data_IF_339192218300
#
_entry.id   IF_339192218300
#
_cell.length_a   1.000
_cell.length_b   1.000
_cell.length_c   1.000
_cell.angle_alpha   90.00
_cell.angle_beta   90.00
_cell.angle_gamma   90.00
#
_symmetry.space_group_name_H-M   'P 1'
#
loop_
_entity.id
_entity.type
_entity.pdbx_description
1 polymer ?
#
# COMPACT_ATOMS: atom_id res chain seq x y z
N UNK A 1 -17.31 5.02 -9.77
CA UNK A 1 -16.68 4.90 -11.36
C UNK A 1 -18.48 5.72 -11.84
N UNK A 2 -19.33 5.64 -11.39
CA UNK A 2 -20.57 5.92 -11.56
C UNK A 2 -20.61 7.50 -12.36
N UNK A 3 -19.59 8.38 -12.10
CA UNK A 3 -19.57 9.83 -12.60
C UNK A 3 -19.41 9.90 -14.28
N UNK A 4 -18.04 8.84 -14.34
CA UNK A 4 -17.57 8.57 -15.38
C UNK A 4 -18.61 8.16 -16.55
N UNK A 5 -19.13 6.98 -15.94
CA UNK A 5 -20.07 6.18 -16.51
C UNK A 5 -21.37 7.23 -17.35
N UNK A 6 -21.94 7.75 -16.22
CA UNK A 6 -22.92 8.95 -16.66
C UNK A 6 -22.45 9.85 -17.59
N UNK A 7 -21.07 10.34 -17.25
CA UNK A 7 -20.85 11.35 -18.15
C UNK A 7 -20.50 10.71 -19.84
N UNK A 8 -20.49 9.76 -19.94
CA UNK A 8 -20.06 8.98 -21.40
C UNK A 8 -21.44 8.39 -21.89
N UNK A 9 -22.06 7.81 -21.02
CA UNK A 9 -23.33 7.81 -21.24
C UNK A 9 -24.58 9.03 -21.82
N UNK A 10 -24.42 10.13 -20.78
CA UNK A 10 -25.70 10.92 -20.98
C UNK A 10 -25.11 12.20 -21.91
N UNK A 11 -23.37 12.62 -21.61
CA UNK A 11 -23.26 13.63 -22.30
C UNK A 11 -23.15 14.84 -21.84
N UNK A 12 -23.89 14.76 -20.50
CA UNK A 12 -23.66 16.14 -19.46
C UNK A 12 -22.32 16.89 -19.59
N UNK A 13 -22.21 17.62 -20.12
CA UNK A 13 -20.95 18.81 -19.58
C UNK A 13 -21.61 19.78 -18.56
N UNK A 14 -20.41 20.46 -18.06
CA UNK A 14 -20.47 21.27 -16.93
C UNK A 14 -21.07 22.59 -18.17
N UNK A 15 -21.55 23.67 -17.02
CA UNK A 15 -21.50 25.08 -17.96
C UNK A 15 -20.72 25.74 -18.23
N UNK A 16 -19.71 25.33 -17.08
CA UNK A 16 -18.25 26.60 -17.48
C UNK A 16 -17.01 25.96 -18.12
N UNK A 17 -16.92 26.86 -18.79
CA UNK A 17 -15.58 25.98 -20.19
C UNK A 17 -14.46 25.28 -19.64
N UNK A 18 -13.53 26.17 -18.42
CA UNK A 18 -12.59 25.21 -18.17
C UNK A 18 -12.89 24.16 -17.40
N UNK A 19 -13.55 23.91 -16.30
CA UNK A 19 -14.17 22.56 -15.89
C UNK A 19 -15.01 21.68 -17.15
N UNK A 20 -15.24 22.06 -17.47
CA UNK A 20 -16.32 21.35 -18.98
C UNK A 20 -14.90 20.55 -19.98
N UNK A 21 -13.91 21.34 -20.33
CA UNK A 21 -12.44 21.15 -20.88
C UNK A 21 -11.68 20.55 -19.99
N UNK A 22 -11.13 20.40 -18.80
CA UNK A 22 -10.52 19.49 -17.64
C UNK A 22 -11.47 18.17 -17.60
N UNK A 23 -12.48 18.02 -17.30
CA UNK A 23 -13.59 16.64 -17.61
C UNK A 23 -13.14 15.71 -18.78
N UNK A 24 -13.10 16.82 -19.80
CA UNK A 24 -12.86 16.06 -20.96
C UNK A 24 -12.07 15.31 -21.24
N UNK A 25 -10.94 15.78 -21.08
CA UNK A 25 -9.30 15.38 -20.54
C UNK A 25 -9.43 14.58 -19.68
N UNK A 26 -9.69 14.27 -18.55
CA UNK A 26 -9.61 13.61 -17.71
C UNK A 26 -10.21 11.96 -18.33
N UNK A 27 -11.97 12.27 -18.81
CA UNK A 27 -12.87 11.67 -19.14
C UNK A 27 -12.38 10.88 -20.69
N UNK A 28 -11.14 11.52 -21.38
CA UNK A 28 -11.10 10.97 -22.75
C UNK A 28 -10.31 9.52 -22.41
N UNK A 29 -9.63 9.00 -21.25
CA UNK A 29 -9.30 8.02 -20.95
C UNK A 29 -10.22 6.99 -21.05
N UNK A 30 -11.10 7.04 -20.71
CA UNK A 30 -12.49 6.24 -20.89
C UNK A 30 -13.07 5.59 -22.15
N UNK A 31 -13.72 4.56 -22.52
CA UNK A 31 -14.83 4.18 -23.60
C UNK A 31 -15.46 3.69 -22.56
N UNK A 32 -16.79 3.32 -23.42
CA UNK A 32 -18.20 2.43 -23.23
C UNK A 32 -17.93 1.25 -24.51
N UNK A 33 -18.13 0.36 -24.14
CA UNK A 33 -18.20 -0.86 -24.72
C UNK A 33 -19.26 -2.06 -24.30
N UNK A 34 -20.16 -2.04 -25.12
CA UNK A 34 -21.23 -3.00 -24.67
C UNK A 34 -22.02 -2.50 -23.68
N UNK A 35 -21.48 -1.25 -23.30
CA UNK A 35 -22.20 -0.88 -21.52
C UNK A 35 -21.65 -1.28 -20.43
N UNK A 36 -20.41 -1.46 -20.73
CA UNK A 36 -19.27 -2.01 -19.73
C UNK A 36 -18.55 -0.85 -20.05
N UNK A 37 -17.01 0.15 -18.71
CA UNK A 37 -16.50 0.91 -19.17
C UNK A 37 -15.05 0.45 -19.08
N UNK A 38 -14.39 0.79 -20.11
CA UNK A 38 -13.15 0.55 -20.25
C UNK A 38 -11.84 1.47 -20.23
N UNK A 39 -11.10 1.30 -19.35
CA UNK A 39 -9.85 2.73 -19.67
C UNK A 39 -9.19 2.42 -20.67
N UNK A 40 -8.61 3.43 -21.16
CA UNK A 40 -7.55 3.44 -22.65
C UNK A 40 -6.11 3.34 -21.27
N UNK A 41 -5.38 2.46 -21.97
CA UNK A 41 -3.93 2.58 -21.74
C UNK A 41 -3.02 2.92 -23.39
N UNK A 42 -2.10 3.51 -23.05
CA UNK A 42 -0.59 3.65 -24.32
C UNK A 42 -0.18 2.63 -24.62
N UNK A 43 0.17 1.79 -23.70
CA UNK A 43 1.21 0.64 -23.88
C UNK A 43 0.28 -1.16 -23.69
N UNK A 44 -1.06 -1.16 -23.02
CA UNK A 44 -1.88 -2.36 -22.55
C UNK A 44 -2.61 -2.28 -23.45
N UNK A 45 -3.37 -3.17 -23.84
CA UNK A 45 -4.90 -3.52 -24.29
C UNK A 45 -5.55 -2.72 -23.54
N UNK A 46 -7.02 -2.24 -23.87
CA UNK A 46 -8.12 -1.49 -22.74
C UNK A 46 -8.45 -2.83 -21.90
N UNK A 47 -8.35 -1.81 -20.87
CA UNK A 47 -8.81 -2.74 -19.14
C UNK A 47 -9.81 -2.36 -18.70
N UNK A 48 -10.63 -3.47 -18.33
CA UNK A 48 -12.03 -3.22 -17.83
C UNK A 48 -11.98 -2.90 -16.95
N UNK A 49 -13.03 -1.97 -16.56
CA UNK A 49 -13.10 -1.35 -15.48
C UNK A 49 -13.82 -1.75 -14.41
N UNK A 50 -13.82 -2.31 -13.20
CA UNK A 50 -14.87 -2.83 -11.83
C UNK A 50 -15.26 -1.55 -10.90
N UNK A 51 -16.15 -2.27 -10.64
CA UNK A 51 -17.02 -1.82 -9.49
C UNK A 51 -16.38 -2.13 -8.05
N UNK A 52 -16.84 -1.62 -6.65
CA UNK A 52 -15.73 -1.77 -5.97
C UNK A 52 -16.38 -3.54 -5.49
N UNK A 53 -17.62 -3.89 -5.42
CA UNK A 53 -17.61 -5.45 -5.49
C UNK A 53 -16.91 -6.10 -6.17
N UNK A 54 -17.08 -5.93 -7.54
CA UNK A 54 -16.40 -6.92 -8.41
C UNK A 54 -15.10 -7.30 -8.35
N UNK A 55 -14.22 -5.74 -7.50
CA UNK A 55 -12.90 -5.20 -7.30
C UNK A 55 -12.76 -6.10 -6.29
N UNK A 56 -13.38 -6.01 -5.09
CA UNK A 56 -13.27 -6.69 -3.86
C UNK A 56 -12.82 -8.27 -4.23
N UNK A 57 -13.61 -9.11 -4.85
CA UNK A 57 -13.80 -10.19 -5.58
C UNK A 57 -12.20 -10.66 -6.30
N UNK A 58 -12.09 -10.04 -6.86
CA UNK A 58 -10.87 -10.24 -8.06
C UNK A 58 -9.58 -10.31 -7.06
N UNK A 59 -9.41 -8.70 -6.23
CA UNK A 59 -8.30 -8.54 -5.15
C UNK A 59 -8.72 -10.11 -4.68
N UNK A 60 -9.68 -10.98 -4.24
CA UNK A 60 -9.66 -12.18 -3.13
C UNK A 60 -9.05 -13.18 -3.81
N UNK A 61 -9.40 -13.28 -5.21
CA UNK A 61 -9.16 -14.38 -6.29
C UNK A 61 -7.59 -14.31 -6.46
N UNK A 62 -7.13 -13.19 -6.58
CA UNK A 62 -5.55 -13.31 -7.17
C UNK A 62 -4.85 -13.17 -6.11
N UNK A 63 -5.26 -12.73 -5.23
CA UNK A 63 -4.66 -12.97 -3.47
C UNK A 63 -4.23 -14.29 -2.84
N UNK A 64 -5.51 -15.21 -3.19
CA UNK A 64 -5.64 -16.13 -2.40
C UNK A 64 -5.68 -17.54 -3.38
N UNK A 65 -5.56 -17.42 -4.91
CA UNK A 65 -5.20 -18.53 -5.64
C UNK A 65 -4.17 -19.05 -5.55
N UNK A 66 -4.09 -19.98 -6.79
CA UNK A 66 -2.81 -21.04 -6.71
C UNK A 66 -1.57 -21.09 -6.10
N UNK A 67 -1.26 -20.14 -6.29
CA UNK A 67 0.05 -19.80 -5.34
C UNK A 67 0.00 -18.31 -5.15
N UNK A 68 -0.63 -18.08 -3.75
CA UNK A 68 -0.73 -17.21 -3.27
C UNK A 68 0.55 -16.69 -2.42
N UNK A 69 0.82 -15.64 -3.23
CA UNK A 69 2.81 -14.98 -2.22
C UNK A 69 2.66 -14.09 -1.39
N UNK A 70 1.25 -13.80 -1.05
CA UNK A 70 0.90 -13.04 0.27
C UNK A 70 1.53 -11.45 -0.29
N UNK A 71 1.75 -11.49 -1.65
CA UNK A 71 2.34 -10.18 -2.49
C UNK A 71 2.21 -8.70 -1.89
N UNK A 72 2.90 -8.00 -1.74
CA UNK A 72 2.45 -6.42 -1.14
C UNK A 72 2.18 -6.01 -2.28
N UNK A 73 1.31 -4.80 -1.66
CA UNK A 73 -0.20 -4.09 -2.66
C UNK A 73 0.50 -3.54 -4.12
N UNK A 74 1.95 -3.69 -3.95
CA UNK A 74 2.04 -3.09 -5.53
C UNK A 74 2.02 -3.71 -6.52
N UNK A 75 2.71 -5.57 -5.91
CA UNK A 75 2.81 -6.89 -6.67
C UNK A 75 1.38 -7.08 -6.83
N UNK A 76 0.22 -7.01 -5.89
CA UNK A 76 -1.46 -7.32 -6.22
C UNK A 76 -1.95 -6.41 -7.30
N UNK A 77 -1.39 -5.21 -7.33
CA UNK A 77 -1.82 -4.06 -8.51
C UNK A 77 -1.21 -4.51 -9.51
N UNK A 78 0.00 -4.93 -9.78
CA UNK A 78 0.96 -5.74 -10.98
C UNK A 78 -0.24 -6.55 -11.68
N UNK A 79 -0.44 -7.91 -10.96
CA UNK A 79 -1.47 -9.15 -11.29
C UNK A 79 -2.66 -8.60 -12.05
N UNK A 80 -3.33 -7.57 -11.01
CA UNK A 80 -4.70 -7.24 -11.05
C UNK A 80 -4.70 -6.78 -12.66
N UNK A 81 -3.73 -5.60 -12.81
CA UNK A 81 -3.66 -4.99 -14.48
C UNK A 81 -3.17 -6.18 -15.30
N UNK A 82 -2.83 -6.85 -15.04
CA UNK A 82 -2.04 -8.32 -15.94
C UNK A 82 -2.97 -9.09 -16.31
N UNK A 83 -4.43 -9.36 -15.77
CA UNK A 83 -5.60 -9.77 -15.67
C UNK A 83 -6.63 -8.73 -16.72
N UNK A 84 -6.11 -7.80 -16.88
CA UNK A 84 -7.16 -6.46 -17.82
C UNK A 84 -8.27 -6.13 -17.08
N UNK A 85 -7.73 -5.75 -15.76
CA UNK A 85 -8.93 -5.17 -14.51
C UNK A 85 -8.22 -4.07 -13.94
N UNK A 86 -9.15 -2.96 -13.82
CA UNK A 86 -9.18 -1.72 -13.34
C UNK A 86 -9.76 -0.73 -12.22
N UNK A 87 -9.68 -0.03 -11.60
CA UNK A 87 -10.46 0.63 -10.94
C UNK A 87 -9.87 2.13 -10.08
N UNK A 88 -10.29 3.30 -10.41
CA UNK A 88 -9.28 4.56 -9.96
C UNK A 88 -8.23 4.47 -8.08
N UNK A 89 -8.90 3.69 -7.33
CA UNK A 89 -8.05 3.61 -6.13
C UNK A 89 -7.36 2.40 -6.29
N UNK A 90 -7.33 1.90 -7.29
CA UNK A 90 -6.18 0.43 -7.21
C UNK A 90 -5.24 0.24 -6.13
N UNK A 91 -4.61 1.26 -6.48
CA UNK A 91 -3.07 1.06 -5.43
C UNK A 91 -3.90 1.33 -3.92
N UNK A 92 -4.22 2.33 -3.33
CA UNK A 92 -4.66 2.54 -2.04
C UNK A 92 -5.82 1.39 -1.67
N UNK A 93 -6.78 0.57 -2.11
CA UNK A 93 -7.60 -0.20 -2.11
C UNK A 93 -6.50 -2.03 -2.37
N UNK A 94 -5.33 -2.05 -2.82
CA UNK A 94 -4.67 -2.63 -2.74
C UNK A 94 -3.72 -2.84 -1.48
N UNK A 95 -3.54 -1.95 -0.95
CA UNK A 95 -2.55 -1.81 0.39
C UNK A 95 -3.95 -2.10 0.87
N UNK A 96 -4.42 -1.50 1.00
CA UNK A 96 -5.43 -1.19 2.85
C UNK A 96 -5.61 -3.16 2.56
N UNK A 97 -6.50 -3.82 1.59
CA UNK A 97 -6.53 -5.23 1.44
C UNK A 97 -5.55 -6.03 1.82
N UNK A 98 -4.04 -6.00 1.47
CA UNK A 98 -3.35 -6.53 2.11
C UNK A 98 -2.67 -6.45 3.39
N UNK A 99 -2.82 -5.07 4.01
CA UNK A 99 -2.54 -4.81 5.21
C UNK A 99 -3.28 -5.75 6.53
N UNK A 100 -4.92 -5.71 5.75
CA UNK A 100 -5.60 -6.41 6.52
C UNK A 100 -5.66 -7.87 6.74
N UNK A 101 -4.79 -8.54 5.66
CA UNK A 101 -4.17 -9.71 5.67
C UNK A 101 -3.24 -10.52 6.65
N UNK A 102 -3.96 -11.10 7.63
CA UNK A 102 -3.13 -11.45 8.91
C UNK A 102 -1.86 -12.37 8.50
N UNK A 103 -2.15 -13.01 7.28
CA UNK A 103 -0.47 -13.66 6.80
C UNK A 103 0.37 -12.77 6.38
N UNK A 104 -0.09 -11.77 5.59
CA UNK A 104 0.41 -10.84 5.06
C UNK A 104 1.36 -9.81 6.74
N UNK A 105 0.44 -9.52 6.79
CA UNK A 105 0.64 -9.02 8.53
C UNK A 105 1.93 -9.18 9.11
N UNK A 106 1.73 -11.08 9.20
CA UNK A 106 2.64 -11.80 10.04
C UNK A 106 4.18 -11.57 9.03
N UNK A 107 4.16 -11.94 8.04
CA UNK A 107 5.63 -12.14 7.35
C UNK A 107 5.70 -10.19 7.34
N UNK A 108 5.03 -9.49 7.29
CA UNK A 108 6.09 -8.22 7.25
C UNK A 108 6.62 -7.37 8.31
N UNK A 109 6.01 -8.24 9.52
CA UNK A 109 6.59 -7.81 11.05
C UNK A 109 8.20 -8.18 10.99
N UNK A 110 7.90 -9.57 10.61
CA UNK A 110 9.16 -10.51 10.44
C UNK A 110 10.40 -9.89 10.18
N UNK A 111 9.98 -9.38 8.58
CA UNK A 111 11.18 -8.89 7.98
C UNK A 111 11.51 -7.28 8.61
N UNK A 112 10.72 -6.86 9.84
CA UNK A 112 11.12 -5.45 10.55
C UNK A 112 11.91 -5.63 11.91
N UNK A 113 12.22 -7.14 12.06
CA UNK A 113 12.72 -7.39 13.52
C UNK A 113 13.79 -6.36 13.38
N UNK A 114 14.89 -6.26 14.13
CA UNK A 114 16.16 -5.46 14.30
C UNK A 114 17.00 -6.78 13.38
N UNK A 115 18.33 -6.65 12.79
CA UNK A 115 18.96 -8.06 12.79
C UNK A 115 19.95 -7.90 13.84
N UNK A 116 19.71 -9.54 14.39
CA UNK A 116 20.28 -9.78 15.94
C UNK A 116 21.28 -9.09 16.25
N UNK A 117 21.78 -8.80 17.50
CA UNK A 117 23.26 -8.46 18.03
C UNK A 117 23.99 -8.97 17.21
N UNK A 118 24.65 -8.51 16.54
CA UNK A 118 26.49 -8.69 15.79
C UNK A 118 26.99 -8.92 17.28
N UNK A 119 28.12 -10.29 16.77
CA UNK A 119 29.13 -10.76 17.53
C UNK A 119 30.21 -9.49 17.14
N UNK A 120 30.26 -8.52 18.18
CA UNK A 120 31.77 -7.98 17.92
C UNK A 120 32.89 -8.89 17.88
N UNK A 121 33.48 -8.33 17.28
CA UNK A 121 35.12 -8.94 16.62
C UNK A 121 36.05 -8.77 17.95
N UNK A 122 36.63 -9.63 18.76
CA UNK A 122 37.74 -9.50 19.68
C UNK A 122 38.56 -8.80 19.10
N UNK A 123 39.03 -7.71 19.87
CA UNK A 123 40.57 -7.01 19.36
C UNK A 123 41.25 -7.99 20.04
N UNK A 124 42.95 -7.58 19.25
CA UNK A 124 43.72 -8.35 20.18
C UNK A 124 44.21 -7.89 21.10
N UNK A 125 43.83 -6.19 20.70
CA UNK A 125 44.97 -5.52 21.84
C UNK A 125 43.94 -4.53 22.76
N UNK A 126 44.27 -4.54 23.80
CA UNK A 126 44.12 -4.28 25.17
C UNK A 126 43.45 -3.08 25.46
N UNK A 127 43.07 -2.37 24.30
CA UNK A 127 42.22 -0.46 24.19
C UNK A 127 41.35 -0.22 23.03
N UNK A 128 41.85 -0.96 21.76
CA UNK A 128 41.75 -1.42 20.39
C UNK A 128 39.94 -0.93 20.32
N UNK A 129 38.92 -1.07 21.55
CA UNK A 129 37.65 -0.48 21.90
C UNK A 129 37.66 -0.55 23.33
N UNK A 130 36.66 0.85 23.68
CA UNK A 130 36.20 1.12 24.79
C UNK A 130 34.98 1.23 24.90
N UNK A 131 33.80 0.95 25.88
CA UNK A 131 32.63 1.53 25.90
C UNK A 131 32.34 2.37 27.27
N UNK A 132 32.29 3.43 27.06
CA UNK A 132 31.44 4.53 28.40
C UNK A 132 29.65 4.13 28.35
N UNK A 133 29.22 4.13 29.30
CA UNK A 133 27.97 3.95 29.73
C UNK A 133 27.41 5.09 30.46
N UNK A 134 26.03 5.58 30.35
CA UNK A 134 26.09 6.59 31.52
C UNK A 134 24.86 6.53 32.67
N UNK A 135 25.14 6.04 33.75
CA UNK A 135 23.99 5.06 34.43
C UNK A 135 23.62 6.39 35.23
N UNK A 136 22.41 6.85 34.54
CA UNK A 136 21.45 7.51 35.31
C UNK A 136 20.57 7.18 36.29
N UNK A 137 20.70 7.67 37.72
CA UNK A 137 19.83 7.47 38.80
C UNK A 137 20.04 6.52 40.04
N UNK A 138 20.57 6.93 41.04
CA UNK A 138 19.94 6.26 42.53
C UNK A 138 19.82 7.62 43.30
N UNK A 139 18.78 8.20 43.48
CA UNK A 139 18.48 9.66 44.00
C UNK A 139 17.49 8.65 45.28
N UNK A 140 17.81 8.03 46.40
CA UNK A 140 17.16 7.31 47.49
C UNK A 140 17.99 6.89 48.12
N UNK A 141 18.41 7.37 49.03
CA UNK A 141 18.94 6.72 50.60
C UNK A 141 20.13 7.61 51.22
N UNK A 142 20.24 8.85 51.36
CA UNK A 142 20.30 9.85 52.59
C UNK A 142 19.36 10.95 53.01
N UNK A 143 18.76 10.64 53.46
CA UNK A 143 18.19 11.08 54.36
C UNK A 143 17.22 9.98 55.36
N UNK A 144 18.15 9.78 56.31
CA UNK A 144 17.65 8.87 57.68
C UNK A 144 18.74 9.07 58.33
N UNK A 145 19.76 9.87 59.37
CA UNK A 145 20.72 9.25 60.22
C UNK A 145 20.41 10.73 60.58
N UNK A 146 19.62 11.71 61.52
CA UNK A 146 19.79 13.18 62.21
C UNK A 146 18.38 12.78 62.71
N UNK A 147 18.90 12.18 64.10
CA UNK A 147 17.56 11.83 65.15
C UNK A 147 17.58 10.80 66.15
N UNK A 148 18.27 10.44 67.20
CA UNK A 148 19.11 9.36 67.92
C UNK A 148 19.94 9.44 68.64
#
# INVERSE_FOLDING_TARGET
MDRIFNYLKNGVQPHHRQEAEKLKLEYAKYVLIDGELYRRSYVRPLTKCLRPEEAQEVMEAIHKGECGTHARGRSLVMRILRQEFFWLNIRKDAQTFVEKCSQCKYYADMQRQPAGYLKPINSSWPFAVWGLDFISGCWSLLTTSLNG
#
